data_IF_525914784322
#
_entry.id   IF_525914784322
#
_cell.length_a   1.000
_cell.length_b   1.000
_cell.length_c   1.000
_cell.angle_alpha   90.00
_cell.angle_beta   90.00
_cell.angle_gamma   90.00
#
_symmetry.space_group_name_H-M   'P 1'
#
loop_
_entity.id
_entity.type
_entity.pdbx_description
1 polymer ?
#
# COMPACT_ATOMS: atom_id res chain seq x y z
N UNK A 1 -61.04 -6.92 7.46
CA UNK A 1 -61.33 -7.58 6.03
C UNK A 1 -59.44 -7.39 5.69
N UNK A 2 -59.27 -9.39 5.26
CA UNK A 2 -57.56 -9.77 5.52
C UNK A 2 -57.64 -9.99 3.89
N UNK A 3 -56.12 -9.52 3.70
CA UNK A 3 -54.94 -10.60 3.33
C UNK A 3 -53.27 -10.19 3.62
N UNK A 4 -53.05 -10.94 4.20
CA UNK A 4 -51.86 -11.75 4.61
C UNK A 4 -50.98 -12.16 3.30
N UNK A 5 -50.01 -12.51 2.49
CA UNK A 5 -49.23 -13.98 2.07
C UNK A 5 -47.85 -13.81 2.59
N UNK A 6 -47.74 -15.10 3.29
CA UNK A 6 -46.76 -15.56 3.37
C UNK A 6 -46.21 -16.55 2.84
N UNK A 7 -44.57 -17.07 2.31
CA UNK A 7 -43.65 -17.01 1.99
C UNK A 7 -43.22 -18.11 2.51
N UNK A 8 -42.96 -19.54 2.30
CA UNK A 8 -42.29 -20.81 3.07
C UNK A 8 -41.37 -20.79 2.46
N UNK A 9 -40.32 -21.14 3.39
CA UNK A 9 -38.43 -21.77 3.14
C UNK A 9 -38.41 -22.99 2.96
N UNK A 10 -38.41 -23.99 1.89
CA UNK A 10 -37.99 -25.43 1.88
C UNK A 10 -36.43 -26.01 1.87
N UNK A 11 -35.86 -26.38 2.89
CA UNK A 11 -34.58 -27.45 2.65
C UNK A 11 -33.75 -27.76 2.02
N UNK A 12 -32.74 -27.52 1.25
CA UNK A 12 -31.99 -28.30 0.71
C UNK A 12 -31.16 -29.40 1.67
N UNK A 13 -30.33 -30.59 1.05
CA UNK A 13 -30.09 -31.66 1.26
C UNK A 13 -28.70 -31.76 1.55
N UNK A 14 -27.79 -32.81 2.58
CA UNK A 14 -26.40 -32.95 3.09
C UNK A 14 -26.42 -34.08 1.90
N UNK A 15 -25.29 -34.07 1.28
CA UNK A 15 -24.11 -35.51 0.75
C UNK A 15 -23.32 -35.85 1.40
N UNK A 16 -23.26 -37.22 2.10
CA UNK A 16 -22.11 -37.95 2.56
C UNK A 16 -21.88 -38.89 1.13
N UNK A 17 -20.31 -39.23 1.03
CA UNK A 17 -20.16 -40.15 0.46
C UNK A 17 -19.44 -41.35 1.23
N UNK A 18 -19.98 -42.56 1.25
CA UNK A 18 -19.35 -43.81 1.81
C UNK A 18 -18.24 -44.41 1.23
N UNK A 19 -17.05 -44.99 2.10
CA UNK A 19 -15.99 -45.68 1.37
C UNK A 19 -16.53 -46.85 0.52
N UNK A 20 -15.96 -47.87 0.54
CA UNK A 20 -15.38 -49.20 0.37
C UNK A 20 -14.27 -49.87 0.05
N UNK A 21 -13.52 -50.91 1.08
CA UNK A 21 -12.12 -51.56 0.97
C UNK A 21 -13.07 -52.93 0.11
N UNK A 22 -11.67 -53.45 -0.72
CA UNK A 22 -12.09 -54.48 -1.38
C UNK A 22 -10.75 -55.14 -1.12
N UNK A 23 -10.67 -56.78 -0.57
CA UNK A 23 -9.37 -57.60 -0.09
C UNK A 23 -9.75 -58.50 -1.41
N UNK A 24 -8.77 -59.28 -1.80
CA UNK A 24 -8.44 -60.82 -1.82
C UNK A 24 -7.41 -61.22 -2.92
N UNK A 25 -6.50 -62.42 -2.00
CA UNK A 25 -6.00 -63.56 -2.78
C UNK A 25 -4.44 -63.76 -3.62
N UNK A 26 -4.07 -64.27 -3.13
CA UNK A 26 -3.63 -65.57 -2.66
C UNK A 26 -2.06 -65.58 -2.74
N UNK A 27 -1.46 -66.34 -1.84
CA UNK A 27 0.25 -66.77 -1.52
C UNK A 27 0.25 -68.26 -2.91
N UNK A 28 1.03 -68.35 -3.52
CA UNK A 28 1.58 -70.15 -3.39
C UNK A 28 3.06 -69.92 -3.60
N UNK A 29 4.09 -70.60 -3.14
CA UNK A 29 5.14 -70.56 -3.13
C UNK A 29 5.67 -71.58 -3.95
N UNK A 30 7.16 -71.44 -4.36
CA UNK A 30 8.46 -72.22 -4.89
C UNK A 30 9.49 -71.29 -4.75
N UNK A 31 10.18 -72.83 -4.52
CA UNK A 31 11.65 -72.80 -3.74
C UNK A 31 12.91 -72.84 -4.99
N UNK A 32 13.88 -71.54 -4.87
CA UNK A 32 14.92 -71.29 -5.64
C UNK A 32 15.92 -71.90 -4.65
N UNK A 33 17.24 -71.95 -5.08
CA UNK A 33 18.80 -72.61 -4.43
C UNK A 33 18.94 -71.28 -3.98
N UNK A 34 19.62 -71.66 -2.72
CA UNK A 34 20.26 -70.68 -2.14
C UNK A 34 21.55 -69.82 -2.13
N UNK A 35 22.61 -70.86 -3.89
CA UNK A 35 23.82 -70.17 -4.40
C UNK A 35 23.62 -68.77 -5.45
N UNK A 36 22.55 -68.64 -6.13
CA UNK A 36 22.36 -67.21 -6.96
C UNK A 36 21.11 -66.50 -6.26
N UNK A 37 20.97 -66.36 -4.59
CA UNK A 37 20.46 -65.37 -4.07
C UNK A 37 22.35 -64.61 -3.78
N UNK A 38 23.30 -64.87 -3.63
CA UNK A 38 24.41 -64.14 -3.43
C UNK A 38 24.79 -63.45 -4.27
N UNK A 39 24.58 -63.77 -5.33
CA UNK A 39 25.27 -62.92 -6.69
C UNK A 39 24.16 -62.00 -7.20
N UNK A 40 22.87 -62.44 -7.13
CA UNK A 40 21.92 -61.25 -7.14
C UNK A 40 21.72 -60.39 -6.26
N UNK A 41 22.50 -60.71 -4.85
CA UNK A 41 21.72 -59.82 -3.50
C UNK A 41 23.41 -58.57 -3.99
N UNK A 42 24.57 -58.84 -4.35
CA UNK A 42 25.71 -58.29 -4.38
C UNK A 42 25.38 -56.88 -5.65
N UNK A 43 24.87 -57.46 -6.61
CA UNK A 43 24.38 -56.94 -7.94
C UNK A 43 23.19 -55.86 -7.56
N UNK A 44 22.20 -55.88 -6.90
CA UNK A 44 21.58 -55.52 -6.49
C UNK A 44 21.76 -54.25 -5.54
N UNK A 45 22.31 -54.60 -4.44
CA UNK A 45 23.26 -53.68 -3.57
C UNK A 45 23.89 -52.51 -4.31
N UNK A 46 24.27 -53.11 -5.30
CA UNK A 46 25.77 -52.12 -6.42
C UNK A 46 24.70 -51.18 -7.37
N UNK A 47 23.72 -51.78 -7.69
CA UNK A 47 22.88 -51.37 -8.55
C UNK A 47 22.02 -49.67 -7.87
N UNK A 48 21.48 -50.23 -6.41
CA UNK A 48 20.87 -49.55 -5.44
C UNK A 48 21.75 -48.69 -5.25
N UNK A 49 23.20 -49.04 -4.44
CA UNK A 49 23.86 -47.60 -4.40
C UNK A 49 24.42 -47.00 -5.40
N UNK A 50 24.59 -46.92 -6.26
CA UNK A 50 24.93 -46.08 -7.45
C UNK A 50 23.56 -45.34 -8.06
N UNK A 51 22.00 -45.80 -8.25
CA UNK A 51 21.15 -45.25 -8.45
C UNK A 51 20.74 -44.20 -6.92
N UNK A 52 21.11 -44.64 -5.64
CA UNK A 52 21.01 -43.36 -4.84
C UNK A 52 22.03 -41.80 -4.89
N UNK A 53 23.09 -42.59 -5.35
CA UNK A 53 24.42 -41.99 -5.43
C UNK A 53 24.02 -40.69 -6.93
N UNK A 54 23.69 -41.34 -7.62
CA UNK A 54 23.41 -40.41 -9.12
C UNK A 54 22.22 -39.64 -8.46
N UNK A 55 20.85 -40.38 -7.88
CA UNK A 55 19.93 -39.56 -7.44
C UNK A 55 20.25 -38.33 -6.65
N UNK A 56 21.28 -38.77 -5.68
CA UNK A 56 21.88 -37.51 -4.80
C UNK A 56 22.80 -36.54 -5.15
N UNK A 57 23.29 -37.34 -6.19
CA UNK A 57 24.14 -36.12 -7.01
C UNK A 57 23.33 -35.14 -8.27
N UNK A 58 22.11 -35.57 -8.57
CA UNK A 58 21.40 -35.13 -9.34
C UNK A 58 20.58 -33.99 -8.12
N UNK A 59 19.96 -34.07 -7.01
CA UNK A 59 19.61 -33.56 -5.97
C UNK A 59 20.72 -32.17 -5.35
N UNK A 60 21.87 -32.61 -5.21
CA UNK A 60 23.03 -31.42 -5.25
C UNK A 60 22.73 -30.53 -6.18
N UNK A 61 23.45 -31.69 -7.75
CA UNK A 61 23.62 -30.35 -8.78
C UNK A 61 21.93 -29.58 -8.83
N UNK A 62 20.98 -30.33 -8.59
CA UNK A 62 19.58 -29.27 -8.88
C UNK A 62 19.67 -28.24 -7.60
N UNK A 63 20.03 -28.86 -6.58
CA UNK A 63 19.77 -27.59 -5.64
C UNK A 63 21.35 -27.12 -5.73
N UNK A 64 21.90 -26.74 -5.91
CA UNK A 64 23.22 -26.52 -6.10
C UNK A 64 23.35 -25.10 -7.44
N UNK A 65 22.43 -25.45 -8.58
CA UNK A 65 21.85 -24.69 -9.62
C UNK A 65 20.65 -23.72 -9.01
N UNK A 66 19.76 -24.38 -8.07
CA UNK A 66 18.58 -23.69 -7.63
C UNK A 66 18.72 -23.08 -6.71
N UNK A 67 19.87 -22.68 -6.35
CA UNK A 67 20.31 -21.85 -5.24
C UNK A 67 21.53 -20.87 -6.14
N UNK A 68 22.21 -21.29 -6.92
CA UNK A 68 22.82 -20.16 -8.08
C UNK A 68 21.61 -19.20 -8.83
N UNK A 69 20.39 -20.62 -9.23
CA UNK A 69 19.65 -19.19 -9.44
C UNK A 69 18.34 -18.39 -8.73
N UNK A 70 18.90 -18.62 -7.43
CA UNK A 70 17.68 -17.75 -6.06
C UNK A 70 17.91 -16.34 -6.08
N UNK A 71 19.51 -15.86 -6.41
CA UNK A 71 19.98 -14.70 -5.96
C UNK A 71 19.68 -13.54 -7.12
N UNK A 72 19.38 -14.17 -8.45
CA UNK A 72 18.98 -12.87 -9.73
C UNK A 72 17.37 -13.06 -9.71
N UNK A 73 16.22 -13.01 -9.07
CA UNK A 73 15.42 -13.55 -9.00
C UNK A 73 14.60 -13.28 -8.12
N UNK A 74 14.50 -12.57 -7.10
CA UNK A 74 14.05 -12.05 -5.85
C UNK A 74 13.33 -10.23 -6.30
N UNK A 75 12.57 -10.20 -5.70
CA UNK A 75 11.20 -9.07 -6.66
C UNK A 75 12.75 -7.76 -5.56
N UNK A 76 12.18 -6.75 -6.22
CA UNK A 76 13.15 -5.77 -5.66
C UNK A 76 11.76 -4.82 -4.78
N UNK A 77 11.68 -4.79 -3.40
CA UNK A 77 10.45 -4.46 -3.32
C UNK A 77 10.77 -3.04 -2.12
N UNK A 78 10.25 -2.29 -2.28
CA UNK A 78 10.49 -0.79 -1.93
C UNK A 78 9.00 -0.40 -0.85
N UNK A 79 9.30 -0.21 0.60
CA UNK A 79 8.43 0.31 1.88
C UNK A 79 8.61 1.55 1.81
N UNK A 80 7.15 2.26 0.67
CA UNK A 80 7.18 3.62 1.16
C UNK A 80 6.38 3.93 2.90
N UNK A 81 6.69 4.30 3.47
CA UNK A 81 6.16 4.62 4.92
C UNK A 81 5.81 6.00 5.38
N UNK A 82 4.75 6.49 4.85
CA UNK A 82 4.42 8.06 5.23
C UNK A 82 3.81 8.63 6.20
N UNK A 83 3.72 9.63 6.57
CA UNK A 83 2.66 9.90 7.77
C UNK A 83 1.83 11.68 7.45
N UNK A 84 1.28 11.20 7.36
CA UNK A 84 0.39 12.44 7.02
C UNK A 84 -0.13 13.51 8.13
N UNK A 85 0.47 14.72 8.62
CA UNK A 85 0.24 15.53 9.96
C UNK A 85 -0.75 16.34 9.75
N UNK A 86 -2.09 15.19 9.69
CA UNK A 86 -3.49 16.74 9.81
C UNK A 86 -3.67 17.19 10.97
N UNK A 87 -3.54 16.70 12.35
CA UNK A 87 -3.89 17.66 13.57
C UNK A 87 -4.57 18.02 13.55
N UNK A 88 -4.61 19.69 13.90
CA UNK A 88 -5.93 20.45 13.80
C UNK A 88 -6.72 20.73 12.48
N UNK A 89 -5.38 20.88 11.02
CA UNK A 89 -6.14 20.96 10.08
C UNK A 89 -7.11 20.38 9.50
N UNK A 90 -6.62 18.74 9.78
CA UNK A 90 -8.07 18.17 9.25
C UNK A 90 -9.26 18.32 9.75
N UNK A 91 -9.19 18.98 10.95
CA UNK A 91 -11.04 20.01 11.18
C UNK A 91 -11.40 20.51 10.85
N UNK A 92 -10.33 21.78 10.36
CA UNK A 92 -10.72 22.83 9.82
C UNK A 92 -11.16 22.86 8.23
N UNK A 93 -10.28 21.98 7.16
CA UNK A 93 -10.45 21.89 5.98
C UNK A 93 -12.00 20.59 5.77
N UNK A 94 -10.92 19.12 5.94
CA UNK A 94 -12.03 18.12 5.70
C UNK A 94 -12.96 17.83 6.63
N UNK A 95 -12.55 17.73 7.59
CA UNK A 95 -13.06 17.17 8.40
C UNK A 95 -14.51 18.13 9.60
N UNK A 96 -14.70 19.40 8.58
CA UNK A 96 -14.96 20.76 9.06
C UNK A 96 -16.65 20.48 8.84
N UNK A 97 -17.29 20.55 10.30
CA UNK A 97 -18.92 20.67 10.27
C UNK A 97 -19.50 21.20 11.41
N UNK A 98 -20.36 21.92 11.16
CA UNK A 98 -21.15 22.56 11.82
C UNK A 98 -21.23 22.39 13.60
N UNK A 99 -20.81 20.96 13.62
CA UNK A 99 -20.67 19.96 15.45
C UNK A 99 -19.66 20.53 15.77
N UNK A 100 -18.50 20.58 14.90
CA UNK A 100 -17.36 19.92 15.94
C UNK A 100 -16.75 21.27 16.44
N UNK A 101 -16.29 20.47 17.35
CA UNK A 101 -16.36 21.11 18.98
C UNK A 101 -14.68 20.86 19.41
N UNK A 102 -14.78 21.82 20.98
CA UNK A 102 -12.86 21.58 21.59
C UNK A 102 -12.62 20.54 21.78
N UNK A 103 -13.59 19.49 22.10
CA UNK A 103 -13.01 17.96 21.94
C UNK A 103 -12.42 17.31 20.74
N UNK A 104 -13.11 17.74 19.33
CA UNK A 104 -12.63 17.57 18.05
C UNK A 104 -10.90 17.69 17.95
N UNK A 105 -11.15 20.09 18.39
CA UNK A 105 -9.91 19.75 18.27
C UNK A 105 -8.82 19.76 18.67
N UNK A 106 -9.20 19.58 20.07
CA UNK A 106 -8.09 18.78 20.98
C UNK A 106 -7.19 17.15 20.97
N UNK A 107 -7.72 16.74 19.83
CA UNK A 107 -7.62 15.61 19.23
C UNK A 107 -6.04 15.85 17.67
N UNK A 108 -6.14 17.26 17.30
CA UNK A 108 -5.56 17.72 16.28
C UNK A 108 -4.36 18.09 17.28
N UNK A 109 -4.50 18.53 18.54
CA UNK A 109 -3.26 18.98 19.88
C UNK A 109 -2.56 17.44 19.90
N UNK A 110 -3.34 16.67 20.65
CA UNK A 110 -3.01 15.37 20.60
C UNK A 110 -1.72 14.81 19.86
N UNK A 111 -2.15 14.97 18.25
CA UNK A 111 -1.62 13.88 17.13
C UNK A 111 -0.05 15.17 17.11
N UNK A 112 -0.19 16.32 17.12
CA UNK A 112 0.87 17.30 17.38
C UNK A 112 1.90 16.78 18.35
N UNK A 113 1.58 17.21 19.58
CA UNK A 113 2.13 17.02 21.03
C UNK A 113 2.48 15.69 22.00
N UNK A 114 1.95 14.59 21.20
CA UNK A 114 2.34 12.84 21.82
C UNK A 114 2.11 12.29 20.13
N UNK A 115 1.47 12.26 19.14
CA UNK A 115 1.72 11.74 18.19
C UNK A 115 2.92 11.59 17.34
N UNK A 116 3.34 13.04 17.05
CA UNK A 116 4.87 13.24 16.23
C UNK A 116 5.50 12.90 17.27
N UNK A 117 5.72 13.38 17.97
CA UNK A 117 7.26 12.55 19.37
C UNK A 117 7.13 10.95 19.50
N UNK A 118 6.05 10.35 19.60
CA UNK A 118 6.20 8.91 19.65
C UNK A 118 6.38 8.04 18.14
N UNK A 119 5.77 8.59 17.21
CA UNK A 119 6.12 7.89 15.60
C UNK A 119 7.78 8.33 15.60
N UNK A 120 8.12 9.53 15.92
CA UNK A 120 9.56 10.02 15.36
C UNK A 120 10.69 9.43 16.33
N UNK A 121 9.94 8.32 18.03
CA UNK A 121 10.73 7.71 18.51
C UNK A 121 10.87 6.27 18.02
N UNK A 122 9.95 5.56 17.55
CA UNK A 122 9.39 4.58 16.94
C UNK A 122 10.47 4.23 15.63
N UNK A 123 10.35 5.09 14.76
CA UNK A 123 11.09 5.06 13.30
C UNK A 123 12.79 4.87 13.96
N UNK A 124 12.93 6.17 14.81
CA UNK A 124 14.46 5.75 15.61
C UNK A 124 14.85 4.74 15.91
N UNK A 125 13.81 3.90 16.55
CA UNK A 125 13.91 2.49 17.45
C UNK A 125 14.34 1.61 16.00
N UNK A 126 13.57 1.87 14.72
CA UNK A 126 13.51 0.94 13.80
C UNK A 126 15.09 1.25 12.88
N UNK A 127 15.71 2.67 13.08
CA UNK A 127 16.13 3.48 12.53
C UNK A 127 16.12 3.63 10.75
N UNK A 128 14.78 3.67 10.51
CA UNK A 128 14.71 4.40 9.55
C UNK A 128 13.88 6.01 9.31
N UNK A 129 14.25 6.60 10.12
CA UNK A 129 13.61 7.92 10.18
C UNK A 129 13.85 9.12 9.36
N UNK A 130 14.94 8.68 7.92
CA UNK A 130 15.46 8.94 6.97
C UNK A 130 14.55 8.52 5.83
N UNK A 131 14.10 7.36 5.94
CA UNK A 131 13.65 6.63 4.88
C UNK A 131 11.84 6.91 5.03
N UNK A 132 11.73 7.59 5.63
CA UNK A 132 9.93 8.26 5.72
C UNK A 132 9.65 9.17 5.25
N UNK A 133 8.44 9.50 4.48
CA UNK A 133 7.98 10.80 3.98
C UNK A 133 6.88 11.36 4.96
N UNK A 134 6.96 12.65 5.32
CA UNK A 134 5.67 13.49 6.22
C UNK A 134 5.28 14.08 5.32
N UNK A 135 4.22 14.06 5.02
CA UNK A 135 3.17 15.08 4.00
C UNK A 135 2.55 16.09 5.18
N UNK A 136 3.06 17.59 5.10
CA UNK A 136 2.59 18.25 6.12
C UNK A 136 1.42 19.47 5.74
N UNK A 137 0.47 19.51 6.34
CA UNK A 137 -0.46 21.09 6.09
C UNK A 137 0.11 21.91 5.95
N UNK A 138 -0.16 23.17 5.54
CA UNK A 138 0.67 24.54 6.01
C UNK A 138 0.29 25.26 7.11
N UNK A 139 -0.77 24.83 7.72
CA UNK A 139 -1.16 25.00 8.93
C UNK A 139 -0.76 24.55 9.64
N UNK A 140 -0.25 23.10 9.77
CA UNK A 140 0.33 22.24 10.47
C UNK A 140 2.27 23.13 10.99
N UNK A 141 2.49 23.06 9.79
CA UNK A 141 4.15 23.94 9.80
C UNK A 141 4.03 25.07 10.69
N UNK A 142 3.39 25.66 10.54
CA UNK A 142 3.00 27.54 11.22
C UNK A 142 2.18 26.90 12.58
N UNK A 143 1.44 26.00 12.87
CA UNK A 143 0.99 26.00 13.90
C UNK A 143 1.75 25.02 14.95
N UNK A 144 2.96 24.13 14.64
CA UNK A 144 3.32 23.04 15.45
C UNK A 144 4.75 23.43 15.11
N UNK A 145 5.15 24.20 15.35
CA UNK A 145 6.84 24.79 14.63
C UNK A 145 8.05 23.67 15.32
N UNK A 146 7.77 23.57 16.65
CA UNK A 146 8.43 22.55 17.54
C UNK A 146 8.85 21.26 17.02
N UNK A 147 7.34 20.31 16.50
CA UNK A 147 6.95 19.64 16.10
C UNK A 147 7.67 19.27 14.59
N UNK A 148 7.46 19.84 14.10
CA UNK A 148 7.55 20.27 12.60
C UNK A 148 9.19 20.03 12.51
N UNK A 149 10.14 21.06 13.13
CA UNK A 149 11.62 20.88 13.50
C UNK A 149 11.75 19.82 13.52
N UNK A 150 11.30 19.22 14.60
CA UNK A 150 11.96 17.95 15.21
C UNK A 150 11.83 16.80 13.67
N UNK A 151 10.61 16.60 13.06
CA UNK A 151 10.55 15.62 11.58
C UNK A 151 11.86 15.86 10.91
N UNK A 152 11.89 17.74 10.61
CA UNK A 152 13.10 17.76 9.48
C UNK A 152 13.88 17.22 9.99
N UNK A 153 14.92 17.51 11.60
CA UNK A 153 16.25 17.03 12.06
C UNK A 153 16.16 15.36 12.48
N UNK A 154 14.84 14.93 12.23
CA UNK A 154 14.79 13.34 11.81
C UNK A 154 15.51 12.89 10.50
N UNK A 155 15.93 13.44 9.24
CA UNK A 155 16.53 13.42 8.54
C UNK A 155 15.25 12.96 7.34
N UNK A 156 13.96 13.21 7.51
CA UNK A 156 12.83 12.57 7.13
C UNK A 156 12.78 13.48 5.93
N UNK A 157 11.99 12.58 4.68
CA UNK A 157 11.60 14.11 3.62
C UNK A 157 10.19 14.79 3.69
N UNK A 158 10.13 15.74 3.44
CA UNK A 158 8.50 16.38 3.44
C UNK A 158 8.34 16.92 1.92
N UNK A 159 6.92 16.42 2.24
CA UNK A 159 5.89 16.76 1.14
C UNK A 159 5.10 17.46 1.66
N UNK A 160 4.30 17.95 0.52
CA UNK A 160 2.60 19.15 0.99
C UNK A 160 1.56 18.52 1.38
N UNK A 161 0.88 18.78 1.96
CA UNK A 161 -0.20 18.25 2.29
C UNK A 161 -1.67 19.81 2.38
N UNK A 162 -1.84 20.34 1.09
CA UNK A 162 -2.79 21.73 1.17
C UNK A 162 -2.28 22.18 2.71
N UNK A 163 -3.04 23.19 3.15
CA UNK A 163 -2.68 24.03 3.77
C UNK A 163 -3.85 24.18 4.81
N UNK A 164 -4.67 24.04 5.33
CA UNK A 164 -5.55 23.54 6.17
C UNK A 164 -6.60 22.58 5.55
N UNK A 165 -5.80 21.64 5.49
CA UNK A 165 -6.49 20.19 5.09
C UNK A 165 -7.86 20.16 4.03
N UNK A 166 -7.74 20.94 2.89
CA UNK A 166 -8.85 21.79 2.03
C UNK A 166 -9.03 20.21 0.72
N UNK A 167 -10.03 20.16 0.75
CA UNK A 167 -10.59 19.03 -0.58
C UNK A 167 -10.48 20.33 -1.88
N UNK A 168 -10.03 19.65 -2.56
CA UNK A 168 -9.89 20.36 -4.15
C UNK A 168 -11.79 20.80 -4.80
N UNK A 169 -12.46 20.15 -4.20
CA UNK A 169 -14.49 19.80 -4.34
C UNK A 169 -14.70 21.56 -3.55
N UNK A 170 -13.79 21.89 -2.53
CA UNK A 170 -14.01 22.93 -1.96
C UNK A 170 -13.69 24.31 -2.11
N UNK A 171 -12.55 24.13 -3.32
CA UNK A 171 -11.65 25.72 -3.71
C UNK A 171 -11.80 25.71 -5.13
N UNK A 172 -11.83 26.65 -5.71
CA UNK A 172 -11.28 27.65 -6.99
C UNK A 172 -10.10 27.35 -7.71
N UNK A 173 -10.10 27.75 -8.92
CA UNK A 173 -8.66 27.15 -9.04
C UNK A 173 -7.71 28.19 -8.64
N UNK A 174 -8.19 29.61 -8.46
CA UNK A 174 -7.21 30.31 -7.84
C UNK A 174 -6.83 30.10 -6.20
N UNK A 175 -7.68 29.59 -5.98
CA UNK A 175 -7.71 29.61 -4.42
C UNK A 175 -6.60 28.15 -4.16
N UNK A 176 -6.98 27.39 -5.11
CA UNK A 176 -6.13 25.68 -5.00
C UNK A 176 -4.75 26.45 -5.60
N UNK A 177 -4.17 27.70 -6.43
CA UNK A 177 -3.05 27.83 -6.04
C UNK A 177 -2.27 28.35 -5.74
N UNK A 178 -3.21 29.28 -4.99
CA UNK A 178 -2.40 29.96 -3.75
C UNK A 178 -2.08 29.35 -2.85
N UNK A 179 -3.23 28.36 -2.07
CA UNK A 179 -2.61 27.32 -1.31
C UNK A 179 -1.18 26.63 -1.64
N UNK A 180 -1.16 26.21 -3.35
CA UNK A 180 0.15 25.10 -3.39
C UNK A 180 0.79 26.08 -3.45
N UNK A 181 1.16 27.64 -3.55
CA UNK A 181 2.12 28.64 -3.61
C UNK A 181 2.85 28.57 -2.35
N UNK A 182 1.62 28.77 -1.46
CA UNK A 182 1.82 28.90 0.05
C UNK A 182 2.77 27.88 0.89
N UNK A 183 2.06 26.44 0.29
CA UNK A 183 2.65 25.62 0.95
C UNK A 183 3.97 25.24 0.38
N UNK A 184 4.71 25.31 -0.89
CA UNK A 184 5.76 25.49 -1.43
C UNK A 184 6.85 26.48 -0.67
N UNK A 185 6.22 28.01 -0.64
CA UNK A 185 7.04 28.47 0.45
C UNK A 185 7.68 28.04 1.98
N UNK A 186 6.20 27.66 2.52
CA UNK A 186 6.76 26.91 3.98
C UNK A 186 7.30 26.29 3.98
N UNK A 187 7.27 24.99 2.70
CA UNK A 187 7.94 23.99 3.01
C UNK A 187 9.22 24.19 2.60
N UNK A 188 9.98 25.07 1.47
CA UNK A 188 11.02 25.36 1.32
C UNK A 188 11.73 26.17 2.67
N UNK A 189 10.79 27.16 2.97
CA UNK A 189 11.81 28.05 4.34
C UNK A 189 11.93 26.62 5.16
N UNK A 190 11.24 25.72 5.86
CA UNK A 190 11.91 24.90 6.75
C UNK A 190 12.63 24.02 6.10
N UNK A 191 12.85 23.89 4.90
CA UNK A 191 13.63 22.72 4.88
C UNK A 191 15.14 22.73 4.21
N UNK A 192 15.15 24.09 3.52
CA UNK A 192 16.11 24.92 2.06
C UNK A 192 16.12 24.47 1.10
N UNK A 193 14.86 23.47 0.49
CA UNK A 193 15.02 22.69 -0.50
C UNK A 193 13.07 22.60 -0.98
N UNK A 194 12.95 22.88 -2.43
CA UNK A 194 11.29 23.00 -3.04
C UNK A 194 11.30 21.87 -2.25
N UNK A 195 9.68 21.27 -1.92
CA UNK A 195 8.70 20.24 -1.60
C UNK A 195 8.95 19.85 -2.78
N UNK A 196 9.57 18.15 -3.25
CA UNK A 196 9.42 17.42 -4.29
C UNK A 196 7.90 15.92 -4.37
N UNK A 197 6.82 15.95 -3.23
CA UNK A 197 5.86 15.48 -3.41
C UNK A 197 4.93 16.22 -2.93
N UNK A 198 3.43 16.07 -3.45
CA UNK A 198 2.37 16.35 -2.84
C UNK A 198 1.15 14.98 -3.08
N UNK A 199 0.62 15.20 -1.56
CA UNK A 199 -0.41 14.67 -1.58
C UNK A 199 -1.41 15.30 -1.29
N UNK A 200 -2.85 15.37 -1.76
CA UNK A 200 -3.93 16.15 -1.80
C UNK A 200 -5.14 15.52 -0.70
N UNK A 201 -5.13 16.45 0.19
CA UNK A 201 -6.08 15.93 1.16
C UNK A 201 -7.17 15.16 0.76
N UNK A 202 -7.68 14.50 1.36
CA UNK A 202 -9.05 12.92 1.44
C UNK A 202 -8.50 12.89 0.07
N UNK A 203 -7.07 12.72 -0.60
CA UNK A 203 -7.25 12.21 -2.27
C UNK A 203 -7.47 13.00 -2.68
N UNK A 204 -8.42 13.98 -3.03
CA UNK A 204 -9.23 14.80 -3.96
C UNK A 204 -8.37 15.65 -4.81
N UNK A 205 -8.40 15.28 -5.79
CA UNK A 205 -8.09 16.22 -6.79
C UNK A 205 -8.66 16.15 -8.19
N UNK A 206 -7.90 17.58 -8.67
CA UNK A 206 -8.61 18.07 -10.02
C UNK A 206 -7.66 18.03 -11.31
N UNK A 207 -8.02 18.10 -12.13
CA UNK A 207 -7.28 17.86 -13.79
C UNK A 207 -6.03 19.53 -13.21
N UNK A 208 -7.28 20.43 -12.86
CA UNK A 208 -6.17 21.58 -13.24
C UNK A 208 -5.36 22.00 -11.53
N UNK A 209 -5.32 20.56 -10.43
CA UNK A 209 -4.48 20.45 -9.75
C UNK A 209 -3.16 19.47 -9.76
N UNK A 210 -3.76 19.13 -10.86
CA UNK A 210 -2.17 18.12 -11.84
C UNK A 210 -1.27 19.58 -12.12
N UNK A 211 -2.03 20.21 -13.23
CA UNK A 211 -1.60 21.19 -14.00
C UNK A 211 -0.28 22.43 -12.88
N UNK A 212 -1.51 22.64 -11.69
CA UNK A 212 -0.75 23.63 -10.85
C UNK A 212 0.98 22.88 -10.28
N UNK A 213 0.38 21.56 -10.07
CA UNK A 213 1.57 21.19 -9.36
C UNK A 213 2.67 21.06 -10.18
N UNK A 214 2.18 20.55 -11.82
CA UNK A 214 3.46 20.17 -12.98
C UNK A 214 4.13 21.72 -12.88
N UNK A 215 3.31 23.05 -12.97
CA UNK A 215 4.10 24.33 -12.69
C UNK A 215 4.59 24.79 -12.13
N UNK A 216 4.74 23.81 -10.84
CA UNK A 216 4.95 24.63 -9.72
C UNK A 216 6.57 23.36 -9.55
N UNK A 217 6.39 22.33 -10.06
CA UNK A 217 8.00 21.53 -10.44
C UNK A 217 8.08 20.68 -9.36
N UNK A 218 6.47 20.06 -9.03
CA UNK A 218 6.50 18.56 -8.36
C UNK A 218 7.23 17.62 -8.52
N UNK A 219 7.69 16.76 -8.63
CA UNK A 219 7.89 15.34 -8.65
C UNK A 219 6.73 14.36 -9.09
N UNK A 220 6.51 14.24 -7.47
CA UNK A 220 5.38 13.35 -8.33
C UNK A 220 4.34 13.48 -6.72
N UNK A 221 2.72 12.57 -7.16
CA UNK A 221 1.59 12.80 -6.54
C UNK A 221 1.49 11.95 -5.80
N UNK A 222 1.06 11.25 -4.70
CA UNK A 222 0.62 10.05 -4.07
C UNK A 222 -0.92 10.43 -3.77
N UNK A 223 -1.75 10.52 -4.35
CA UNK A 223 -3.53 10.75 -4.04
C UNK A 223 -4.05 9.44 -5.09
N UNK A 224 -3.60 9.46 -6.47
CA UNK A 224 -4.61 8.84 -7.32
C UNK A 224 -4.18 6.83 -7.31
N UNK A 225 -5.14 5.75 -7.54
CA UNK A 225 -5.28 4.46 -7.42
C UNK A 225 -5.74 3.99 -8.80
N UNK A 226 -4.77 4.71 -9.69
CA UNK A 226 -5.27 3.58 -11.38
C UNK A 226 -4.57 2.11 -10.72
N UNK A 227 -3.37 2.47 -10.28
CA UNK A 227 -2.69 0.91 -10.02
C UNK A 227 -2.55 1.35 -8.40
N UNK A 228 -1.77 -0.21 -7.79
CA UNK A 228 -1.86 -0.04 -6.71
C UNK A 228 -0.58 -0.25 -5.72
N UNK A 229 0.08 -0.78 -6.37
CA UNK A 229 1.93 -1.33 -6.14
C UNK A 229 3.00 -1.24 -7.19
N UNK A 230 2.56 -0.23 -8.13
CA UNK A 230 3.54 0.19 -9.59
C UNK A 230 3.38 2.13 -9.93
N UNK A 231 4.31 2.98 -9.37
CA UNK A 231 4.68 3.79 -9.99
C UNK A 231 3.96 3.90 -11.77
N UNK A 232 3.77 5.17 -11.77
CA UNK A 232 2.78 5.23 -13.50
C UNK A 232 2.97 7.17 -13.18
N UNK A 233 2.91 7.31 -14.82
CA UNK A 233 2.97 8.64 -14.80
C UNK A 233 1.24 8.85 -14.81
N UNK A 234 0.74 10.31 -14.20
CA UNK A 234 -0.40 10.43 -13.95
C UNK A 234 -1.21 11.15 -15.36
N UNK A 235 -2.07 10.29 -15.75
CA UNK A 235 -2.55 10.27 -17.45
C UNK A 235 -3.57 11.69 -17.26
N UNK A 236 -2.55 12.40 -18.73
CA UNK A 236 -2.89 13.71 -19.00
C UNK A 236 -4.49 13.51 -19.64
N UNK A 237 -6.06 13.77 -18.81
CA UNK A 237 -7.23 13.67 -19.20
C UNK A 237 -8.25 14.88 -19.43
N UNK A 238 -9.34 14.94 -19.25
CA UNK A 238 -9.86 15.34 -19.59
C UNK A 238 -11.22 14.63 -18.11
N UNK A 239 -11.61 15.44 -17.09
CA UNK A 239 -12.16 14.87 -16.13
C UNK A 239 -13.67 14.36 -16.62
N UNK A 240 -13.99 12.93 -16.20
CA UNK A 240 -15.66 12.24 -16.81
C UNK A 240 -16.49 13.14 -16.28
N UNK A 241 -17.46 13.54 -16.86
CA UNK A 241 -18.44 14.38 -16.48
C UNK A 241 -20.02 13.52 -16.33
N UNK A 242 -20.64 14.13 -15.29
CA UNK A 242 -21.77 13.31 -13.85
C UNK A 242 -22.65 13.16 -15.09
N UNK A 243 -23.15 12.15 -15.65
CA UNK A 243 -24.42 11.79 -16.32
C UNK A 243 -25.53 12.76 -16.06
N UNK A 244 -25.91 13.47 -17.10
CA UNK A 244 -27.12 13.98 -16.97
C UNK A 244 -28.84 13.36 -17.67
N UNK A 245 -29.09 12.84 -16.69
CA UNK A 245 -31.05 11.83 -16.46
C UNK A 245 -31.87 12.73 -16.80
N UNK A 246 -31.94 13.79 -17.00
CA UNK A 246 -33.01 14.67 -17.61
C UNK A 246 -33.99 14.53 -18.46
N UNK A 247 -35.34 13.73 -18.35
CA UNK A 247 -35.65 13.28 -19.52
C UNK A 247 -35.60 13.89 -20.97
N UNK A 248 -34.82 15.09 -20.91
CA UNK A 248 -34.75 16.19 -22.10
C UNK A 248 -33.29 15.36 -22.94
N UNK A 249 -32.40 14.77 -22.31
CA UNK A 249 -31.46 14.09 -22.50
C UNK A 249 -31.46 12.55 -23.29
N UNK A 250 -31.18 12.18 -24.16
CA UNK A 250 -30.55 10.76 -24.88
C UNK A 250 -29.68 10.23 -24.54
N UNK A 251 -29.32 9.27 -24.11
CA UNK A 251 -28.87 7.89 -23.33
C UNK A 251 -27.16 8.19 -24.05
N UNK A 252 -27.32 8.52 -25.74
CA UNK A 252 -26.45 8.65 -26.58
C UNK A 252 -25.09 9.63 -25.70
N UNK A 253 -25.83 10.73 -25.41
CA UNK A 253 -24.94 11.62 -24.20
C UNK A 253 -23.87 11.41 -23.46
N UNK A 254 -23.95 9.52 -23.09
CA UNK A 254 -23.14 9.09 -21.86
C UNK A 254 -22.47 7.93 -22.09
N UNK A 255 -23.18 7.33 -23.63
CA UNK A 255 -22.81 5.76 -23.91
C UNK A 255 -21.63 6.14 -24.95
N UNK A 256 -20.21 6.52 -24.49
CA UNK A 256 -19.48 6.88 -24.90
C UNK A 256 -18.13 5.86 -24.17
N UNK A 257 -16.87 5.62 -24.90
CA UNK A 257 -16.25 5.01 -23.85
C UNK A 257 -15.41 6.44 -23.19
N UNK A 258 -14.47 6.23 -22.25
CA UNK A 258 -13.18 7.48 -22.11
C UNK A 258 -12.32 7.30 -23.04
N UNK A 259 -11.91 8.62 -23.24
CA UNK A 259 -10.88 8.97 -24.18
C UNK A 259 -9.43 8.70 -24.00
N UNK A 260 -9.13 8.59 -24.43
CA UNK A 260 -7.30 8.30 -24.57
C UNK A 260 -6.36 9.60 -23.94
N UNK A 261 -5.86 9.02 -22.97
CA UNK A 261 -5.01 10.38 -22.48
C UNK A 261 -4.35 10.90 -23.31
N UNK A 262 -3.84 11.74 -23.12
CA UNK A 262 -2.61 13.38 -24.51
C UNK A 262 -1.71 12.70 -23.63
N UNK A 263 -0.40 12.87 -24.89
CA UNK A 263 0.88 12.47 -24.40
C UNK A 263 1.54 12.89 -23.61
N UNK A 264 2.59 12.84 -22.37
CA UNK A 264 3.25 12.74 -21.11
C UNK A 264 4.05 13.90 -21.58
N UNK A 265 4.54 14.97 -21.00
CA UNK A 265 6.18 15.96 -20.74
C UNK A 265 6.80 15.31 -20.10
N UNK A 266 7.88 16.30 -20.48
CA UNK A 266 8.67 15.94 -18.86
C UNK A 266 8.13 16.54 -17.43
N UNK A 267 7.44 17.31 -17.75
CA UNK A 267 6.66 17.58 -16.47
C UNK A 267 5.94 16.96 -15.54
N UNK A 268 5.29 16.00 -16.51
CA UNK A 268 4.27 15.10 -16.14
C UNK A 268 4.70 14.29 -14.83
N UNK A 269 4.06 14.65 -13.71
CA UNK A 269 4.24 13.83 -12.24
C UNK A 269 4.16 12.32 -12.40
N UNK A 270 4.72 11.65 -11.39
CA UNK A 270 4.91 10.50 -11.21
C UNK A 270 3.40 10.35 -10.27
N UNK A 271 3.31 9.54 -10.00
CA UNK A 271 2.22 8.84 -9.03
C UNK A 271 2.97 7.72 -8.18
N UNK A 272 2.87 8.25 -7.34
CA UNK A 272 3.02 6.62 -6.41
C UNK A 272 1.70 6.29 -5.65
N UNK A 273 0.91 5.20 -6.04
CA UNK A 273 -0.41 4.86 -5.60
C UNK A 273 -0.55 5.03 -4.31
N UNK A 274 -1.45 5.23 -3.81
CA UNK A 274 -2.34 5.74 -2.27
C UNK A 274 -3.61 4.91 -2.47
N UNK A 275 -3.66 4.24 -1.50
CA UNK A 275 -5.39 4.27 -1.04
C UNK A 275 -5.94 3.89 -0.13
N UNK A 276 -7.36 3.98 0.34
CA UNK A 276 -8.15 3.51 1.53
C UNK A 276 -7.71 2.48 1.61
N UNK A 277 -7.29 1.25 1.66
CA UNK A 277 -6.49 0.42 2.42
C UNK A 277 -5.52 0.19 2.33
N UNK A 278 -4.35 1.49 2.22
CA UNK A 278 -3.17 1.49 2.19
C UNK A 278 -3.31 2.39 3.72
N UNK A 279 -3.97 3.00 4.54
CA UNK A 279 -3.98 3.88 5.64
C UNK A 279 -4.32 3.30 6.89
N UNK A 280 -4.16 4.22 8.10
CA UNK A 280 -4.33 3.71 9.60
C UNK A 280 -6.05 4.34 9.77
N UNK A 281 -6.01 6.23 9.22
CA UNK A 281 -7.62 6.89 10.00
C UNK A 281 -8.52 6.22 9.25
N UNK A 282 -8.91 5.99 8.21
CA UNK A 282 -10.31 5.84 7.51
C UNK A 282 -11.04 4.41 8.50
N UNK A 283 -9.71 3.25 8.93
CA UNK A 283 -10.67 2.80 9.59
C UNK A 283 -10.91 2.59 11.46
N UNK A 284 -9.91 3.25 11.66
CA UNK A 284 -8.90 3.42 13.34
C UNK A 284 -9.52 4.47 13.76
N UNK A 285 -9.79 5.88 12.99
CA UNK A 285 -10.27 7.46 13.91
C UNK A 285 -11.73 7.28 13.81
N UNK A 286 -12.47 7.61 14.73
CA UNK A 286 -13.38 8.01 15.06
C UNK A 286 -13.69 9.50 14.80
N UNK A 287 -14.09 10.02 13.61
CA UNK A 287 -14.97 11.25 13.28
C UNK A 287 -16.51 11.69 13.74
N UNK A 288 -16.85 12.62 14.82
CA UNK A 288 -18.06 12.58 15.17
C UNK A 288 -18.66 12.95 14.26
N UNK A 289 -18.60 14.16 13.19
CA UNK A 289 -18.70 14.67 12.22
C UNK A 289 -19.48 14.16 11.39
N UNK A 290 -18.84 12.95 10.76
CA UNK A 290 -18.82 12.10 9.68
C UNK A 290 -19.80 10.94 9.18
N UNK A 291 -20.81 11.09 8.84
CA UNK A 291 -21.59 9.85 9.01
C UNK A 291 -20.83 8.31 8.62
N UNK A 292 -19.93 8.52 7.65
CA UNK A 292 -19.47 7.07 7.09
C UNK A 292 -18.42 7.04 8.42
N UNK A 293 -17.99 7.65 9.45
CA UNK A 293 -16.91 7.46 10.35
C UNK A 293 -16.70 5.87 10.80
N UNK A 294 -16.02 5.50 10.55
CA UNK A 294 -15.50 4.25 11.61
C UNK A 294 -15.18 4.24 12.98
N UNK A 295 -13.71 3.70 13.46
CA UNK A 295 -12.78 4.11 14.78
C UNK A 295 -13.32 3.10 15.60
N UNK A 296 -13.31 1.90 15.26
CA UNK A 296 -13.59 0.81 15.95
C UNK A 296 -12.99 -0.56 15.80
N UNK A 297 -12.29 -0.50 14.35
CA UNK A 297 -11.60 -1.34 13.73
C UNK A 297 -10.12 -2.08 14.75
N UNK A 298 -10.57 -3.00 14.61
CA UNK A 298 -9.33 -3.96 15.94
C UNK A 298 -7.80 -3.58 14.87
N UNK A 299 -6.41 -2.50 15.63
CA UNK A 299 -5.76 -3.03 14.99
C UNK A 299 -5.27 -4.70 14.39
N UNK A 300 -5.24 -5.16 15.10
CA UNK A 300 -4.96 -6.96 14.60
C UNK A 300 -5.52 -6.86 13.19
N UNK A 301 -6.71 -6.32 12.95
CA UNK A 301 -7.32 -6.93 11.70
C UNK A 301 -6.40 -6.24 10.68
N UNK A 302 -6.38 -4.93 11.04
CA UNK A 302 -5.66 -3.87 10.06
C UNK A 302 -4.03 -4.44 9.92
N UNK A 303 -3.31 -4.62 10.33
CA UNK A 303 -2.28 -5.20 10.71
C UNK A 303 -1.77 -6.35 9.72
N UNK A 304 -3.30 -7.49 10.01
CA UNK A 304 -3.76 -9.01 9.25
C UNK A 304 -3.80 -8.63 8.03
N UNK A 305 -4.47 -7.27 7.09
CA UNK A 305 -4.87 -7.19 6.35
C UNK A 305 -3.70 -6.57 4.97
N UNK A 306 -3.24 -5.77 5.55
CA UNK A 306 -1.38 -4.93 5.28
C UNK A 306 -0.42 -6.62 5.13
N UNK A 307 -0.10 -7.19 6.07
CA UNK A 307 0.40 -8.55 6.12
C UNK A 307 0.08 -9.43 4.82
N UNK A 308 -1.34 -9.33 4.60
CA UNK A 308 -1.86 -10.10 3.56
C UNK A 308 -1.72 -9.20 1.88
N UNK A 309 -1.87 -8.65 1.59
CA UNK A 309 -1.23 -7.45 0.81
C UNK A 309 0.13 -7.60 0.37
N UNK A 310 1.25 -7.82 1.57
CA UNK A 310 2.57 -7.61 1.26
C UNK A 310 2.23 -9.48 0.37
N UNK A 311 2.18 -9.74 1.13
CA UNK A 311 2.24 -12.05 0.76
C UNK A 311 1.59 -11.97 -0.80
N UNK A 312 0.53 -11.61 -1.18
CA UNK A 312 -0.04 -11.46 -2.16
C UNK A 312 1.05 -10.89 -3.45
N UNK A 313 1.27 -9.44 -3.32
CA UNK A 313 2.12 -9.11 -4.28
C UNK A 313 3.81 -9.13 -4.38
N UNK A 314 3.94 -9.76 -3.18
CA UNK A 314 5.57 -10.53 -3.25
C UNK A 314 5.32 -11.82 -3.92
N UNK A 315 3.92 -13.01 -3.73
CA UNK A 315 4.35 -13.78 -5.10
C UNK A 315 3.88 -13.88 -6.09
N UNK A 316 2.88 -12.67 -6.56
CA UNK A 316 2.81 -12.15 -8.20
C UNK A 316 4.25 -11.77 -8.71
N UNK A 317 5.18 -10.91 -7.88
CA UNK A 317 5.85 -10.20 -8.07
C UNK A 317 7.17 -11.53 -8.20
N UNK A 318 7.35 -12.42 -7.89
CA UNK A 318 8.20 -13.34 -7.71
C UNK A 318 7.90 -14.27 -8.95
N UNK A 319 6.50 -14.87 -9.05
CA UNK A 319 6.24 -15.68 -10.63
C UNK A 319 6.43 -14.87 -11.29
N UNK A 320 6.18 -13.33 -11.72
CA UNK A 320 6.52 -12.49 -12.77
C UNK A 320 8.35 -12.41 -13.18
N UNK A 321 9.12 -12.45 -12.25
CA UNK A 321 10.28 -12.35 -11.97
C UNK A 321 11.04 -14.04 -12.89
N UNK A 322 10.14 -14.93 -12.45
CA UNK A 322 10.53 -16.37 -13.00
C UNK A 322 10.23 -16.07 -14.29
N UNK A 323 8.86 -15.67 -14.63
CA UNK A 323 8.17 -16.07 -16.11
C UNK A 323 8.80 -15.29 -16.86
N UNK A 324 9.56 -13.88 -16.86
CA UNK A 324 9.74 -12.78 -17.38
C UNK A 324 11.89 -12.98 -17.37
N UNK A 325 11.93 -13.88 -16.96
CA UNK A 325 13.46 -14.00 -16.62
C UNK A 325 14.49 -12.71 -16.26
N UNK A 326 13.67 -11.95 -15.81
CA UNK A 326 13.85 -10.26 -15.52
C UNK A 326 13.86 -10.12 -13.72
N UNK A 327 14.88 -8.87 -13.22
CA UNK A 327 14.11 -8.94 -12.08
C UNK A 327 12.65 -7.55 -11.78
N UNK A 328 11.36 -8.10 -11.57
CA UNK A 328 10.35 -7.42 -10.96
C UNK A 328 10.13 -6.94 -9.61
N UNK A 329 9.27 -5.75 -9.53
CA UNK A 329 9.72 -5.09 -8.32
C UNK A 329 8.08 -4.78 -8.21
N UNK A 330 7.79 -4.10 -6.89
CA UNK A 330 6.73 -3.62 -6.07
C UNK A 330 6.92 -2.60 -5.31
N UNK A 331 6.07 -1.73 -5.24
CA UNK A 331 6.60 -0.52 -3.88
C UNK A 331 4.67 -0.63 -2.88
N UNK A 332 5.06 -0.73 -1.62
CA UNK A 332 4.43 -1.13 -0.72
C UNK A 332 4.08 0.06 0.00
N UNK A 333 3.32 1.41 -0.05
CA UNK A 333 3.10 2.69 0.23
C UNK A 333 2.29 1.76 1.42
N UNK A 334 2.45 2.43 2.47
CA UNK A 334 1.53 2.59 3.71
C UNK A 334 1.88 4.09 4.91
N UNK A 335 0.50 4.81 4.43
CA UNK A 335 0.12 6.08 5.10
C UNK A 335 -0.21 6.02 6.76
N UNK A 336 -0.15 6.94 7.56
CA UNK A 336 0.08 7.18 8.86
C UNK A 336 -0.18 8.34 9.16
N UNK A 337 -1.19 8.68 10.07
CA UNK A 337 -1.55 9.63 10.84
C UNK A 337 -1.31 10.13 12.29
N UNK A 338 -0.37 10.76 12.60
CA UNK A 338 -0.31 11.00 14.25
C UNK A 338 -1.66 11.01 15.04
N UNK A 339 -2.27 11.44 14.66
CA UNK A 339 -3.89 11.32 15.04
C UNK A 339 -4.25 10.10 15.50
N UNK A 340 -4.31 9.02 14.78
CA UNK A 340 -4.46 7.51 14.59
C UNK A 340 -2.98 6.76 15.06
N UNK A 341 -2.25 6.92 14.23
CA UNK A 341 -1.14 5.73 14.58
C UNK A 341 0.03 6.52 16.07
N UNK A 342 -0.34 7.32 16.10
CA UNK A 342 0.14 8.10 17.56
C UNK A 342 -0.61 7.56 18.71
N UNK A 343 -1.61 6.93 19.01
CA UNK A 343 -2.90 6.42 19.58
C UNK A 343 -1.73 4.94 20.53
N UNK A 344 -1.87 4.54 21.73
CA UNK A 344 -1.34 4.01 22.62
C UNK A 344 -1.30 2.41 21.84
N UNK A 345 -2.60 2.12 21.35
CA UNK A 345 -2.43 0.77 20.82
C UNK A 345 -2.60 0.60 19.58
N UNK A 346 -2.56 1.40 18.94
CA UNK A 346 -2.08 1.53 17.29
C UNK A 346 -0.46 2.01 16.89
N UNK A 347 -0.26 2.81 17.74
CA UNK A 347 1.26 2.86 17.72
C UNK A 347 2.25 1.18 17.96
N UNK A 348 1.97 0.41 18.52
CA UNK A 348 2.47 -0.75 19.40
C UNK A 348 1.95 -1.61 17.80
N UNK A 349 0.67 -1.27 17.17
CA UNK A 349 0.65 -1.94 15.82
C UNK A 349 1.35 -1.69 14.74
N UNK A 350 1.92 -0.17 14.55
CA UNK A 350 2.95 0.34 13.68
C UNK A 350 4.72 -0.85 14.03
N UNK A 351 4.55 -0.42 15.23
CA UNK A 351 5.97 -1.17 15.80
C UNK A 351 5.99 -2.94 15.20
N UNK A 352 4.80 -3.62 15.14
CA UNK A 352 4.55 -4.53 15.12
C UNK A 352 5.10 -4.83 13.69
N UNK A 353 4.35 -3.73 12.85
CA UNK A 353 4.38 -4.27 11.61
C UNK A 353 5.45 -3.55 10.65
N UNK A 354 6.21 -2.49 11.12
CA UNK A 354 7.57 -2.69 10.66
C UNK A 354 8.86 -3.77 11.41
N UNK A 355 8.23 -4.16 12.76
CA UNK A 355 9.71 -5.07 13.07
C UNK A 355 9.27 -6.75 11.80
N UNK A 356 8.19 -6.91 11.50
CA UNK A 356 7.57 -7.79 10.40
C UNK A 356 8.00 -7.81 9.39
N UNK A 357 7.69 -6.67 8.35
CA UNK A 357 8.46 -5.83 7.28
C UNK A 357 10.19 -6.05 7.11
N UNK A 358 10.77 -5.93 8.10
CA UNK A 358 12.29 -6.02 8.28
C UNK A 358 12.80 -7.31 8.65
N UNK A 359 12.20 -8.50 8.69
CA UNK A 359 12.59 -9.28 8.53
C UNK A 359 12.54 -10.11 6.84
N UNK A 360 11.74 -9.43 5.96
CA UNK A 360 11.53 -9.36 4.98
C UNK A 360 12.69 -8.93 4.17
N UNK A 361 12.96 -9.18 2.59
CA UNK A 361 14.13 -8.50 2.00
C UNK A 361 13.24 -7.65 1.15
N UNK A 362 13.60 -6.23 1.87
CA UNK A 362 12.59 -4.99 1.47
C UNK A 362 13.84 -4.12 1.82
N UNK A 363 13.75 -3.12 1.05
CA UNK A 363 14.44 -1.60 1.07
C UNK A 363 13.13 -0.57 1.85
N UNK A 364 13.31 0.81 2.68
CA UNK A 364 12.67 0.95 3.29
C UNK A 364 13.17 2.59 2.77
N UNK A 365 12.57 3.29 1.61
CA UNK A 365 12.94 4.69 0.91
C UNK A 365 12.35 5.42 1.39
N UNK A 366 12.46 7.07 0.81
CA UNK A 366 11.34 7.94 0.93
C UNK A 366 10.50 7.94 -0.40
N UNK A 367 9.48 8.59 -0.40
CA UNK A 367 8.90 8.80 -1.58
C UNK A 367 9.77 9.34 -3.01
N UNK A 368 10.42 10.64 -2.29
CA UNK A 368 10.74 11.47 -3.52
C UNK A 368 12.44 10.36 -4.29
N UNK A 369 12.88 9.82 -3.16
CA UNK A 369 13.82 8.76 -3.49
C UNK A 369 13.38 7.72 -4.85
N UNK A 370 12.16 6.86 -4.40
CA UNK A 370 11.55 6.32 -5.17
C UNK A 370 11.25 6.68 -6.22
N UNK A 371 10.31 7.93 -6.07
CA UNK A 371 9.32 8.25 -7.53
C UNK A 371 10.65 8.82 -8.65
N UNK A 372 12.14 9.44 -8.09
CA UNK A 372 13.24 9.78 -9.08
C UNK A 372 13.91 8.83 -9.43
N UNK A 373 14.05 7.75 -8.59
CA UNK A 373 14.67 6.58 -9.39
C UNK A 373 13.69 5.65 -10.64
N UNK A 374 12.68 5.97 -9.93
CA UNK A 374 11.74 5.30 -10.95
C UNK A 374 11.59 5.85 -12.39
N UNK A 375 11.32 7.48 -12.30
CA UNK A 375 11.56 8.61 -13.42
C UNK A 375 12.49 8.45 -14.22
N UNK A 376 13.42 8.20 -13.53
CA UNK A 376 14.73 8.10 -14.63
C UNK A 376 15.36 6.67 -15.34
N UNK A 377 14.46 5.52 -14.89
CA UNK A 377 14.29 4.46 -15.62
C UNK A 377 13.56 4.27 -16.92
N UNK A 378 12.79 5.20 -16.75
CA UNK A 378 11.83 5.60 -17.73
C UNK A 378 11.62 6.07 -18.83
N UNK A 379 13.01 6.90 -19.24
CA UNK A 379 13.47 8.02 -19.98
C UNK A 379 14.79 7.40 -21.26
#
# INVERSE_FOLDING_TARGET
>A
MFLKSEMRISNAKTMRLQGRAMAGWTTVGSSFPLELRKLNTLTLTLTLTLTLIFSLLTLILYRSNSLQMSSSRKPKVQILLSVDFDAVSGFLGTGASATTNLADYSSGFFAAQVGVPRLLRLFKKHGISSSVTWFVPGHSMESFPEETKAIVQSGAEIGCHGYAHEGSSQMTESQEREVIAKCVQLATELTGKKPRGWRAPLYQLRTHTIQVLEEFGFLYDSSLTHHDSSLYFVPRMSEPKAIDFSPSKSASTWMNPLPAPAARTPQTLVEIPCNWYMEDMTPMQYLPGLENSHGFVSPITIEQNWKSRFEFLYSEALEKSIEEDSEQGFVFPLVLHPDTSGMAHVVGMIDRMISWLKQQEVEFVTFGECAAEWKKNQV
#
